data_IF_900484657780
#
_entry.id   IF_900484657780
#
_cell.length_a   1.000
_cell.length_b   1.000
_cell.length_c   1.000
_cell.angle_alpha   90.00
_cell.angle_beta   90.00
_cell.angle_gamma   90.00
#
_symmetry.space_group_name_H-M   'P 1'
#
loop_
_entity.id
_entity.type
_entity.pdbx_description
1 polymer ?
#
# COMPACT_ATOMS: atom_id res chain seq x y z
N UNK A 1 6.00 -26.11 22.18
CA UNK A 1 5.51 -26.45 21.14
C UNK A 1 5.08 -24.56 20.09
N UNK A 2 5.68 -25.07 19.09
CA UNK A 2 5.38 -23.51 18.46
C UNK A 2 3.86 -24.21 17.93
N UNK A 3 3.33 -23.23 17.92
CA UNK A 3 1.84 -23.39 16.66
C UNK A 3 1.85 -23.09 15.79
N UNK A 4 0.86 -23.67 14.95
CA UNK A 4 1.07 -23.39 13.52
C UNK A 4 0.91 -21.73 13.26
N UNK A 5 0.09 -21.07 14.01
CA UNK A 5 0.01 -19.60 13.88
C UNK A 5 1.69 -19.21 13.81
N UNK A 6 2.41 -19.47 14.94
CA UNK A 6 4.00 -18.87 15.31
C UNK A 6 4.91 -19.17 13.86
N UNK A 7 5.23 -20.18 13.39
CA UNK A 7 5.59 -20.83 12.33
C UNK A 7 5.36 -19.83 10.49
N UNK A 8 3.85 -19.72 10.70
CA UNK A 8 3.66 -18.80 9.60
C UNK A 8 3.83 -17.38 9.87
N UNK A 9 3.80 -17.06 10.83
CA UNK A 9 3.84 -15.65 11.32
C UNK A 9 5.92 -15.37 10.92
N UNK A 10 6.62 -16.42 11.61
CA UNK A 10 8.23 -16.40 11.40
C UNK A 10 8.51 -16.48 10.04
N UNK A 11 7.86 -17.21 9.16
CA UNK A 11 7.93 -17.26 7.65
C UNK A 11 7.70 -16.30 6.82
N UNK A 12 6.41 -15.86 7.36
CA UNK A 12 6.41 -14.32 6.35
C UNK A 12 6.78 -13.07 6.87
N UNK A 13 7.38 -13.21 8.28
CA UNK A 13 8.63 -12.22 8.24
C UNK A 13 10.11 -12.21 7.52
N UNK A 14 10.49 -13.93 7.57
CA UNK A 14 11.62 -13.84 7.00
C UNK A 14 10.93 -13.43 5.12
N UNK A 15 9.73 -14.33 4.30
CA UNK A 15 9.85 -13.43 3.45
C UNK A 15 9.71 -12.13 3.03
N UNK A 16 8.86 -11.48 3.98
CA UNK A 16 9.06 -10.14 3.55
C UNK A 16 10.65 -9.37 3.79
N UNK A 17 11.69 -9.81 4.40
CA UNK A 17 12.67 -9.54 4.91
C UNK A 17 12.41 -8.57 5.96
N UNK A 18 11.49 -8.37 6.69
CA UNK A 18 11.30 -6.92 7.56
C UNK A 18 10.80 -7.85 9.10
N UNK A 19 11.66 -7.45 10.15
CA UNK A 19 11.79 -7.73 11.43
C UNK A 19 10.39 -7.89 12.02
N UNK A 20 9.21 -8.39 12.50
CA UNK A 20 8.35 -7.96 13.04
C UNK A 20 8.16 -7.17 13.42
N UNK A 21 9.73 -6.33 14.48
CA UNK A 21 9.92 -4.91 15.16
C UNK A 21 9.84 -4.30 13.68
N UNK A 22 10.52 -3.98 12.97
CA UNK A 22 10.56 -2.94 11.80
C UNK A 22 8.84 -2.83 11.50
N UNK A 23 7.81 -4.03 11.10
CA UNK A 23 6.54 -3.79 10.75
C UNK A 23 5.89 -2.93 11.74
N UNK A 24 6.20 -3.29 12.88
CA UNK A 24 5.55 -2.93 14.29
C UNK A 24 5.69 -1.40 14.39
N UNK A 25 7.23 -1.20 14.40
CA UNK A 25 7.62 0.24 14.19
C UNK A 25 7.41 1.36 13.01
N UNK A 26 7.00 0.74 12.13
CA UNK A 26 6.49 1.41 10.68
C UNK A 26 4.81 1.36 11.10
N UNK A 27 4.31 0.53 11.55
CA UNK A 27 2.65 0.77 12.17
C UNK A 27 2.77 1.78 13.26
N UNK A 28 3.37 1.81 14.21
CA UNK A 28 3.29 2.85 15.28
C UNK A 28 3.40 3.87 15.01
N UNK A 29 4.38 4.71 14.54
CA UNK A 29 4.43 5.64 13.85
C UNK A 29 3.80 6.32 12.83
N UNK A 30 3.00 5.39 11.77
CA UNK A 30 2.41 6.17 11.03
C UNK A 30 0.70 5.80 11.69
N UNK A 31 0.34 5.23 12.58
CA UNK A 31 -1.12 5.03 12.97
C UNK A 31 -1.61 6.51 13.57
N UNK A 32 -0.68 7.58 13.25
CA UNK A 32 -1.20 9.01 13.49
C UNK A 32 -1.24 9.58 11.98
N UNK A 33 -0.68 9.00 10.56
CA UNK A 33 -0.38 9.69 9.33
C UNK A 33 -1.61 9.46 8.43
N UNK A 34 -2.35 10.58 8.70
CA UNK A 34 -3.60 10.34 7.44
C UNK A 34 -3.07 10.52 6.35
N UNK A 35 -1.88 10.10 5.61
CA UNK A 35 -1.60 10.55 4.14
C UNK A 35 -0.31 9.56 4.62
N UNK A 36 0.40 8.48 3.65
CA UNK A 36 0.84 7.50 3.70
C UNK A 36 1.46 7.51 2.19
N UNK A 37 3.18 7.79 1.86
CA UNK A 37 3.62 7.28 0.59
C UNK A 37 3.87 6.19 0.86
N UNK A 38 3.86 5.18 0.15
CA UNK A 38 3.72 3.41 0.24
C UNK A 38 5.37 3.37 -0.17
N UNK A 39 5.27 4.21 -1.65
CA UNK A 39 6.35 3.78 -2.92
C UNK A 39 6.61 4.90 -3.66
N UNK A 40 7.66 5.14 -4.13
CA UNK A 40 7.79 6.30 -5.40
C UNK A 40 8.51 5.46 -6.34
N UNK A 41 8.04 5.68 -7.47
CA UNK A 41 7.94 4.33 -8.97
C UNK A 41 8.89 5.79 -9.98
N UNK A 42 10.25 6.03 -10.21
CA UNK A 42 10.71 6.98 -11.04
C UNK A 42 9.96 8.53 -10.27
N UNK A 43 9.24 8.83 -11.23
CA UNK A 43 8.59 9.97 -10.70
C UNK A 43 6.76 10.12 -10.45
N UNK A 44 6.48 9.16 -10.61
CA UNK A 44 5.13 8.58 -10.17
C UNK A 44 5.17 8.26 -8.41
N UNK A 45 4.29 8.92 -7.41
CA UNK A 45 3.91 8.35 -6.19
C UNK A 45 3.02 7.81 -6.00
N UNK A 46 3.17 6.12 -5.06
CA UNK A 46 1.96 6.17 -4.55
C UNK A 46 1.59 6.13 -3.28
N UNK A 47 0.42 6.75 -3.27
CA UNK A 47 0.14 7.34 -1.74
C UNK A 47 -1.70 7.14 -0.86
N UNK A 48 -1.50 6.64 0.00
CA UNK A 48 -2.70 6.19 0.40
C UNK A 48 -3.16 7.19 1.34
N UNK A 49 -4.76 7.64 1.56
CA UNK A 49 -5.36 8.41 2.32
C UNK A 49 -5.91 7.39 3.60
N UNK A 50 -5.44 7.16 4.53
CA UNK A 50 -6.25 6.22 5.29
C UNK A 50 -7.52 6.77 5.97
N UNK A 51 -7.88 8.10 5.85
CA UNK A 51 -9.17 8.49 5.83
C UNK A 51 -10.77 9.05 4.63
N UNK A 52 -9.84 8.33 3.73
CA UNK A 52 -10.17 8.63 2.36
C UNK A 52 -11.75 7.63 2.10
N UNK A 53 -12.68 8.06 1.74
CA UNK A 53 -13.93 7.37 1.29
C UNK A 53 -13.97 6.05 0.36
N UNK A 54 -14.63 5.06 0.81
CA UNK A 54 -15.12 3.95 0.05
C UNK A 54 -15.49 4.11 -1.33
N UNK A 55 -14.60 3.54 -2.24
CA UNK A 55 -14.61 2.10 -1.71
C UNK A 55 -12.96 2.43 -1.58
N UNK A 56 -12.00 1.38 -1.02
CA UNK A 56 -10.29 0.90 -0.91
C UNK A 56 -9.95 1.46 -2.27
N UNK A 57 -9.08 2.48 -2.06
CA UNK A 57 -8.36 3.18 -3.21
C UNK A 57 -7.15 3.43 -2.60
N UNK A 58 -5.16 3.75 -3.45
CA UNK A 58 -4.28 4.34 -3.88
C UNK A 58 -4.70 5.91 -4.64
N UNK A 59 -4.03 6.75 -4.15
CA UNK A 59 -3.52 7.96 -5.14
C UNK A 59 -2.32 7.44 -6.12
N UNK A 60 -2.12 7.57 -7.23
CA UNK A 60 -0.62 7.78 -8.22
C UNK A 60 -0.96 9.18 -8.29
N UNK A 61 0.22 9.85 -7.92
CA UNK A 61 0.53 11.13 -8.37
C UNK A 61 2.19 11.26 -9.51
N UNK A 62 2.29 12.11 -10.05
CA UNK A 62 3.49 12.73 -10.31
C UNK A 62 3.88 14.08 -10.03
N UNK A 63 5.35 14.03 -9.54
CA UNK A 63 6.00 14.59 -9.20
C UNK A 63 5.79 16.48 -9.53
N UNK A 64 5.18 16.06 -11.28
CA UNK A 64 5.24 17.40 -11.97
C UNK A 64 3.35 17.78 -11.97
N UNK A 65 2.76 17.17 -11.52
CA UNK A 65 1.22 16.94 -10.44
C UNK A 65 0.28 16.68 -12.04
N UNK A 66 0.52 16.49 -13.42
CA UNK A 66 -0.25 15.95 -14.30
C UNK A 66 -0.80 14.62 -14.03
N UNK A 67 -0.02 14.12 -13.63
CA UNK A 67 -0.72 12.56 -13.23
C UNK A 67 -1.43 12.98 -11.54
N UNK A 68 -2.86 12.42 -11.58
CA UNK A 68 -3.35 12.00 -10.97
C UNK A 68 -4.27 11.29 -10.57
N UNK A 69 -3.78 9.87 -10.51
CA UNK A 69 -5.36 8.79 -10.53
C UNK A 69 -5.44 7.68 -9.83
N UNK A 70 -6.03 7.04 -9.43
CA UNK A 70 -6.80 6.65 -8.79
C UNK A 70 -6.99 5.57 -8.77
N UNK A 71 -6.80 3.98 -7.69
CA UNK A 71 -6.57 2.57 -8.30
C UNK A 71 -7.46 2.18 -7.13
N UNK A 72 -8.13 0.64 -7.36
CA UNK A 72 -8.60 0.49 -6.28
C UNK A 72 -7.69 -0.83 -5.62
N UNK A 73 -7.78 -1.20 -4.11
CA UNK A 73 -7.01 -1.71 -3.70
C UNK A 73 -7.23 -3.33 -3.74
N UNK A 74 -8.42 -3.24 -3.97
CA UNK A 74 -8.77 -4.83 -4.32
C UNK A 74 -8.68 -5.43 -5.16
N UNK A 75 -8.75 -4.80 -6.79
CA UNK A 75 -7.58 -5.43 -7.59
C UNK A 75 -7.03 -4.87 -8.59
N UNK A 76 -6.64 -3.53 -7.94
CA UNK A 76 -5.80 -2.96 -8.77
C UNK A 76 -6.12 -2.12 -10.02
N UNK A 77 -7.45 -2.10 -9.76
CA UNK A 77 -8.14 -1.17 -11.13
C UNK A 77 -8.38 -0.11 -11.04
N UNK A 78 -7.81 0.63 -12.42
CA UNK A 78 -7.72 2.48 -12.09
C UNK A 78 -9.33 2.37 -12.47
N UNK A 79 -9.45 3.71 -11.36
CA UNK A 79 -11.22 3.87 -11.20
C UNK A 79 -11.59 5.30 -11.58
N UNK A 80 -10.19 6.44 -12.06
CA UNK A 80 -10.14 7.72 -11.99
C UNK A 80 -8.75 8.06 -12.61
N UNK A 81 -8.86 9.33 -13.08
CA UNK A 81 -7.46 9.83 -13.85
C UNK A 81 -7.20 8.85 -15.07
N UNK A 82 -5.58 9.74 -15.62
CA UNK A 82 -5.30 9.81 -17.26
C UNK A 82 -3.76 9.24 -16.71
N UNK A 83 -3.70 8.04 -17.08
CA UNK A 83 -1.98 7.46 -17.23
C UNK A 83 -1.75 7.36 -18.91
N UNK A 84 0.05 7.53 -19.06
CA UNK A 84 0.27 6.85 -20.45
C UNK A 84 0.24 4.79 -19.97
N UNK A 85 0.10 4.09 -21.35
CA UNK A 85 0.51 2.71 -21.28
C UNK A 85 1.49 2.38 -20.36
N UNK A 86 2.88 2.89 -20.46
CA UNK A 86 3.94 2.99 -19.84
C UNK A 86 4.50 3.07 -18.73
N UNK A 87 3.52 3.82 -17.91
CA UNK A 87 2.99 4.29 -16.47
C UNK A 87 1.86 3.22 -15.55
N UNK A 88 0.91 3.31 -16.44
CA UNK A 88 0.07 1.87 -15.67
C UNK A 88 1.04 1.07 -15.72
N UNK A 89 2.03 0.26 -16.48
CA UNK A 89 2.54 -1.00 -16.57
C UNK A 89 3.26 -1.32 -15.25
N UNK A 90 4.04 -0.26 -15.12
CA UNK A 90 4.43 0.12 -13.46
C UNK A 90 3.85 0.23 -12.23
N UNK A 91 2.65 0.26 -12.71
CA UNK A 91 1.64 0.49 -11.51
C UNK A 91 0.69 -1.02 -11.72
N UNK A 92 0.69 -1.63 -12.62
CA UNK A 92 0.55 -3.03 -12.94
C UNK A 92 1.50 -4.42 -11.89
N UNK A 93 2.99 -3.69 -11.94
CA UNK A 93 3.68 -4.60 -11.85
C UNK A 93 3.71 -4.36 -9.77
N UNK A 94 3.54 -3.07 -10.09
CA UNK A 94 3.72 -2.94 -8.33
C UNK A 94 2.90 -3.56 -7.44
N UNK A 95 1.12 -3.18 -8.59
CA UNK A 95 0.12 -4.02 -7.38
C UNK A 95 0.30 -5.69 -7.98
N UNK A 96 1.05 -6.55 -8.73
CA UNK A 96 0.67 -7.55 -8.88
C UNK A 96 1.81 -8.33 -7.80
N UNK A 97 2.55 -7.59 -6.91
CA UNK A 97 3.03 -7.94 -5.89
C UNK A 97 2.31 -8.59 -4.58
N UNK A 98 1.78 -9.50 -4.41
CA UNK A 98 1.42 -9.74 -2.94
C UNK A 98 2.09 -8.71 -1.72
N UNK A 99 2.93 -8.37 -1.59
CA UNK A 99 3.68 -7.39 -0.75
C UNK A 99 3.04 -6.31 -0.38
N UNK A 100 3.04 -5.80 -2.19
CA UNK A 100 2.36 -4.31 -2.04
C UNK A 100 0.78 -4.45 -2.05
N UNK A 101 0.34 -5.93 -2.19
CA UNK A 101 -1.47 -5.99 -1.72
C UNK A 101 -1.64 -5.68 -0.09
N UNK A 102 -0.83 -6.91 0.48
CA UNK A 102 -1.07 -7.00 2.18
C UNK A 102 -1.04 -5.46 2.99
N UNK A 103 0.32 -4.54 2.00
CA UNK A 103 0.61 -3.38 2.56
C UNK A 103 -0.61 -2.32 2.34
N UNK A 104 -1.22 -2.21 1.21
CA UNK A 104 -2.14 -1.59 1.11
C UNK A 104 -2.93 -1.96 1.46
N UNK A 105 -3.52 -3.05 2.05
CA UNK A 105 -4.88 -3.17 2.88
C UNK A 105 -4.96 -2.94 4.53
N UNK A 106 -3.08 -2.97 4.66
CA UNK A 106 -2.67 -2.97 6.50
C UNK A 106 -3.22 -1.35 6.31
N UNK A 107 -2.59 -0.43 5.28
CA UNK A 107 -2.50 0.57 5.62
C UNK A 107 -3.70 1.49 5.53
N UNK A 108 -4.76 1.51 4.45
CA UNK A 108 -6.06 1.53 4.68
C UNK A 108 -6.71 0.98 6.10
N UNK A 109 -6.64 -0.08 6.22
CA UNK A 109 -7.65 -0.72 7.93
C UNK A 109 -7.02 0.18 9.22
N UNK A 110 -6.06 1.30 8.94
CA UNK A 110 -5.92 1.54 9.51
C UNK A 110 -6.75 2.68 10.44
N UNK A 111 -8.44 2.96 9.56
CA UNK A 111 -9.24 3.86 9.97
C UNK A 111 -10.08 2.86 10.91
N UNK A 112 -10.38 2.25 10.79
CA UNK A 112 -10.85 1.04 12.15
C UNK A 112 -10.26 1.21 13.30
N UNK A 113 -9.29 1.10 13.30
CA UNK A 113 -7.73 1.67 14.52
C UNK A 113 -8.49 2.49 15.47
N UNK A 114 -9.15 3.77 14.77
CA UNK A 114 -9.79 5.15 15.30
C UNK A 114 -10.96 5.62 15.41
N UNK A 115 -11.63 4.26 15.84
CA UNK A 115 -12.79 4.10 16.21
C UNK A 115 -12.70 3.75 17.57
#
# INVERSE_FOLDING_TARGET
>A
MATLVNILEDLLNQYWNTSGDNIELILENSNSNIKERVKTINNLEIIIYSNDHNPPHFHVKSKDLKINAKFLISNGELISGTMKRKDLKKIETFYSSPKTQFLLNKIWSKKDLNK
#
